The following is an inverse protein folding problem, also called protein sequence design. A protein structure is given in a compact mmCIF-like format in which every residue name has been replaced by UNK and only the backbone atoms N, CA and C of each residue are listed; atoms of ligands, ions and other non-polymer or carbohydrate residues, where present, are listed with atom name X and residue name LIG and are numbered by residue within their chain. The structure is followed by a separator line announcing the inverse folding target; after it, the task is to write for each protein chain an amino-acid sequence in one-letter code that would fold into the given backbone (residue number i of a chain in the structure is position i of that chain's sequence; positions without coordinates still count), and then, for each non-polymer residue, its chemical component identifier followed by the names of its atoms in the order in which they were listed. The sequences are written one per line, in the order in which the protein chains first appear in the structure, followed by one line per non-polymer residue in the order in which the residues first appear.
data_IF_202696692447
#
_entry.id   IF_202696692447
#
_cell.length_a   1.000
_cell.length_b   1.000
_cell.length_c   1.000
_cell.angle_alpha   90.00
_cell.angle_beta   90.00
_cell.angle_gamma   90.00
#
_symmetry.space_group_name_H-M   'P 1'
#
loop_
_entity.id
_entity.type
_entity.pdbx_description
1 polymer ?
#
# COMPACT_ATOMS: atom_id res chain seq x y z
N UNK A 1 8.85 -20.24 8.83
CA UNK A 1 8.48 -20.27 7.50
C UNK A 1 8.55 -18.75 6.68
N UNK A 2 9.24 -18.43 5.62
CA UNK A 2 8.64 -17.51 4.98
C UNK A 2 8.34 -17.22 3.83
N UNK A 3 7.16 -15.92 3.80
CA UNK A 3 6.13 -15.61 2.66
C UNK A 3 6.35 -15.72 1.46
N UNK A 4 5.52 -16.44 0.50
CA UNK A 4 5.55 -16.05 -1.13
C UNK A 4 5.87 -14.46 -1.62
N UNK A 5 6.24 -13.86 -2.31
CA UNK A 5 6.32 -12.77 -2.63
C UNK A 5 5.90 -12.83 -4.47
N UNK A 6 5.32 -12.02 -4.63
CA UNK A 6 4.79 -11.74 -6.02
C UNK A 6 4.88 -9.92 -6.10
N UNK A 7 5.91 -9.93 -7.32
CA UNK A 7 5.82 -8.32 -7.33
C UNK A 7 5.36 -8.17 -8.14
N UNK A 8 3.52 -7.92 -8.51
CA UNK A 8 2.45 -7.44 -9.35
C UNK A 8 3.53 -5.81 -9.96
N UNK A 9 3.14 -5.50 -11.17
CA UNK A 9 3.38 -4.13 -11.59
C UNK A 9 2.80 -3.81 -12.49
N UNK A 10 2.52 -2.41 -12.88
CA UNK A 10 1.81 -1.83 -14.23
C UNK A 10 3.25 -0.53 -14.24
N UNK A 11 3.72 -0.80 -15.88
CA UNK A 11 4.23 0.50 -15.94
C UNK A 11 3.89 0.58 -18.07
N UNK A 12 4.69 2.04 -17.96
CA UNK A 12 4.81 2.38 -19.60
C UNK A 12 5.39 1.90 -20.34
N UNK A 13 6.19 1.72 -21.67
CA UNK A 13 7.28 1.47 -21.85
C UNK A 13 8.37 2.37 -22.09
N UNK A 14 8.56 3.60 -21.15
CA UNK A 14 9.62 4.41 -20.59
C UNK A 14 9.88 3.78 -19.22
N UNK A 15 9.15 2.98 -18.71
CA UNK A 15 9.39 1.76 -17.47
C UNK A 15 8.64 3.09 -16.28
N UNK A 16 7.98 4.19 -16.69
CA UNK A 16 7.69 4.82 -15.35
C UNK A 16 6.37 3.85 -15.15
N UNK A 17 5.95 4.55 -13.54
CA UNK A 17 5.24 3.49 -12.49
C UNK A 17 3.93 4.44 -12.07
N UNK A 18 3.82 5.32 -12.35
CA UNK A 18 2.82 6.37 -11.64
C UNK A 18 1.88 6.68 -13.13
N UNK A 19 0.47 6.60 -12.38
CA UNK A 19 -0.09 6.47 -14.21
C UNK A 19 -0.15 8.01 -14.56
N UNK A 20 -0.18 9.28 -13.53
CA UNK A 20 -0.17 10.76 -14.71
C UNK A 20 0.78 10.38 -15.25
N UNK A 21 2.05 9.51 -15.47
CA UNK A 21 2.95 9.87 -16.27
C UNK A 21 2.74 8.72 -17.70
N UNK A 22 1.57 8.86 -17.65
CA UNK A 22 1.13 7.06 -19.09
C UNK A 22 0.69 8.52 -19.63
N UNK A 23 1.21 8.24 -20.94
CA UNK A 23 0.66 8.97 -22.22
C UNK A 23 -0.35 8.21 -23.15
N UNK A 24 -1.37 8.75 -23.92
CA UNK A 24 -2.41 8.18 -24.85
C UNK A 24 -1.93 7.07 -25.45
N UNK A 25 -2.53 5.89 -25.31
CA UNK A 25 -2.35 4.92 -26.10
C UNK A 25 -3.81 4.57 -27.06
N UNK A 26 -3.56 3.88 -28.27
CA UNK A 26 -4.41 3.11 -29.35
C UNK A 26 -4.73 2.12 -28.25
N UNK A 27 -4.12 1.57 -27.49
CA UNK A 27 -4.65 0.04 -27.09
C UNK A 27 -5.38 0.03 -25.64
N UNK A 28 -5.92 1.67 -25.46
CA UNK A 28 -6.71 1.53 -23.63
C UNK A 28 -6.28 2.92 -23.58
N UNK A 29 -6.59 3.29 -21.97
CA UNK A 29 -6.80 4.32 -21.26
C UNK A 29 -5.93 4.13 -19.98
N UNK A 30 -5.31 4.64 -19.89
CA UNK A 30 -4.94 4.86 -17.98
C UNK A 30 -6.36 3.96 -17.66
N UNK A 31 -7.47 4.28 -17.32
CA UNK A 31 -8.76 4.05 -16.76
C UNK A 31 -8.23 2.33 -16.90
N UNK A 32 -8.37 1.91 -17.91
CA UNK A 32 -8.53 0.38 -17.98
C UNK A 32 -7.38 -0.43 -17.72
N UNK A 33 -6.05 -0.14 -18.37
CA UNK A 33 -5.37 -0.79 -17.35
C UNK A 33 -5.23 -0.23 -16.01
N UNK A 34 -5.23 0.37 -15.23
CA UNK A 34 -5.48 0.47 -13.49
C UNK A 34 -6.45 -0.69 -13.28
N UNK A 35 -7.74 -0.69 -13.91
CA UNK A 35 -8.80 -1.59 -13.65
C UNK A 35 -8.58 -3.34 -13.93
N UNK A 36 -7.42 -3.50 -15.23
CA UNK A 36 -7.00 -4.50 -15.35
C UNK A 36 -6.14 -4.86 -14.00
N UNK A 37 -4.48 -4.27 -13.87
CA UNK A 37 -4.38 -4.33 -12.77
C UNK A 37 -5.08 -4.39 -11.39
N UNK A 38 -6.61 -4.11 -11.04
CA UNK A 38 -6.85 -4.25 -9.75
C UNK A 38 -7.71 -5.95 -10.23
N UNK A 39 -8.12 -5.86 -11.17
CA UNK A 39 -8.51 -7.41 -10.92
C UNK A 39 -7.34 -8.61 -11.22
N UNK A 40 -6.55 -8.20 -11.82
CA UNK A 40 -5.25 -9.28 -11.33
C UNK A 40 -4.99 -9.13 -9.69
N UNK A 41 -5.17 -8.44 -9.36
CA UNK A 41 -4.18 -8.20 -7.92
C UNK A 41 -5.43 -9.05 -7.03
N UNK A 42 -6.50 -9.00 -7.10
CA UNK A 42 -7.81 -9.76 -6.72
C UNK A 42 -7.69 -11.23 -7.05
N UNK A 43 -7.63 -11.45 -8.33
CA UNK A 43 -7.11 -13.02 -8.65
C UNK A 43 -5.86 -13.35 -8.35
N UNK A 44 -4.68 -12.87 -7.64
CA UNK A 44 -3.89 -13.09 -7.24
C UNK A 44 -4.28 -13.47 -5.74
N UNK A 45 -5.49 -13.40 -5.11
CA UNK A 45 -6.13 -14.33 -3.68
C UNK A 45 -4.76 -14.00 -2.54
N UNK A 46 -3.79 -13.08 -2.53
CA UNK A 46 -2.62 -12.54 -1.35
C UNK A 46 -3.70 -12.62 -0.13
N UNK A 47 -2.68 -13.07 0.74
CA UNK A 47 -3.58 -12.64 2.43
C UNK A 47 -2.84 -11.51 2.64
N UNK A 48 -2.04 -10.57 1.98
CA UNK A 48 -1.45 -9.72 2.06
C UNK A 48 -1.03 -8.76 0.78
N UNK A 49 -1.06 -7.10 0.96
CA UNK A 49 0.09 -6.42 -0.35
C UNK A 49 1.53 -5.89 0.79
N UNK A 50 2.04 -5.03 0.27
CA UNK A 50 3.09 -4.54 0.61
C UNK A 50 3.37 -3.22 -0.43
N UNK A 51 3.65 -2.28 0.43
CA UNK A 51 4.27 -0.60 -0.32
C UNK A 51 5.50 -0.04 0.35
N UNK A 52 6.00 0.69 0.07
CA UNK A 52 6.66 1.60 0.16
C UNK A 52 6.27 3.17 1.11
N UNK A 53 7.02 3.57 2.33
CA UNK A 53 5.97 4.48 2.93
C UNK A 53 5.18 5.60 2.25
N UNK A 54 5.79 5.93 0.53
CA UNK A 54 5.47 7.38 0.07
C UNK A 54 4.26 7.15 -0.38
N UNK A 55 4.20 5.52 -1.45
CA UNK A 55 2.70 5.29 -1.77
C UNK A 55 1.32 5.22 -0.88
N UNK A 56 2.08 4.44 0.17
CA UNK A 56 1.43 4.19 1.68
C UNK A 56 0.34 6.03 2.00
N UNK A 57 1.22 6.50 2.17
CA UNK A 57 0.99 8.07 2.79
C UNK A 57 0.16 8.46 1.39
N UNK A 58 0.23 8.55 0.52
CA UNK A 58 -0.91 8.50 -0.70
C UNK A 58 -2.30 7.94 -0.28
N UNK A 59 -2.39 7.17 0.01
CA UNK A 59 -3.64 6.15 0.17
C UNK A 59 -3.87 6.47 1.41
N UNK A 60 -3.21 6.67 2.58
CA UNK A 60 -4.23 6.68 3.68
C UNK A 60 -4.63 7.89 3.88
N UNK A 61 -4.13 8.86 3.53
CA UNK A 61 -4.99 10.36 3.23
C UNK A 61 -4.79 11.00 4.80
N UNK A 62 -4.26 10.52 5.50
CA UNK A 62 -4.17 11.03 7.11
C UNK A 62 -3.77 12.54 6.77
N UNK A 63 -4.30 13.71 7.73
CA UNK A 63 -3.06 14.29 8.17
C UNK A 63 -2.50 14.08 9.04
N UNK A 64 -1.31 14.73 9.37
CA UNK A 64 -0.61 15.11 10.05
C UNK A 64 -0.84 14.85 11.49
N UNK A 65 -0.63 14.04 12.52
CA UNK A 65 -0.84 14.04 13.63
C UNK A 65 0.13 13.50 14.78
N UNK A 66 0.89 14.23 15.20
CA UNK A 66 1.99 14.09 15.77
C UNK A 66 2.02 14.14 17.42
N UNK A 67 2.08 13.05 17.80
CA UNK A 67 1.99 12.64 19.14
C UNK A 67 1.98 13.93 20.51
N UNK A 68 1.29 14.20 21.20
CA UNK A 68 1.06 15.16 22.34
C UNK A 68 2.39 15.41 23.09
N UNK A 69 3.28 14.63 23.08
CA UNK A 69 4.71 14.11 24.02
C UNK A 69 5.19 13.41 23.13
N UNK A 70 6.42 13.85 23.18
CA UNK A 70 8.05 12.99 22.64
C UNK A 70 8.79 12.42 23.43
N UNK A 71 9.28 11.37 23.64
CA UNK A 71 9.93 10.91 24.41
C UNK A 71 10.85 9.41 24.16
N UNK A 72 11.15 8.73 25.36
CA UNK A 72 11.82 7.48 24.56
C UNK A 72 10.33 6.64 24.43
N UNK A 73 10.06 5.43 23.34
CA UNK A 73 9.36 5.20 23.05
C UNK A 73 9.74 3.42 22.90
N UNK A 74 9.07 2.89 23.37
CA UNK A 74 9.45 1.04 23.82
C UNK A 74 9.11 0.85 21.91
N UNK A 75 9.56 -0.08 21.66
CA UNK A 75 9.75 -0.43 19.82
C UNK A 75 9.23 -1.99 20.17
N UNK A 76 7.94 -2.64 20.94
CA UNK A 76 7.76 -3.80 20.71
C UNK A 76 7.16 -4.33 19.62
N UNK A 77 6.86 -5.25 19.10
CA UNK A 77 5.81 -5.73 18.18
C UNK A 77 5.00 -5.56 18.54
N UNK A 78 3.87 -4.63 17.67
CA UNK A 78 2.51 -4.69 18.12
C UNK A 78 1.59 -5.39 16.90
N UNK A 79 0.51 -6.48 17.48
CA UNK A 79 -0.38 -6.96 16.79
C UNK A 79 -1.74 -6.42 16.85
N UNK A 80 -1.91 -5.54 16.09
CA UNK A 80 -3.08 -4.84 16.18
C UNK A 80 -4.45 -6.01 16.31
N UNK A 81 -4.75 -6.76 14.98
CA UNK A 81 -5.79 -7.88 14.66
C UNK A 81 -4.40 -8.93 14.43
N UNK A 82 -5.23 -10.22 14.78
CA UNK A 82 -4.45 -11.01 14.05
C UNK A 82 -4.93 -11.95 13.23
N UNK A 83 -6.04 -11.92 13.28
CA UNK A 83 -7.31 -12.58 12.63
C UNK A 83 -8.18 -11.79 11.36
N UNK A 84 -7.34 -10.62 10.81
CA UNK A 84 -7.79 -10.13 9.77
C UNK A 84 -8.13 -11.09 8.56
N UNK A 85 -8.63 -10.67 7.61
CA UNK A 85 -8.55 -11.13 6.10
C UNK A 85 -7.78 -11.01 5.17
N UNK A 86 -7.54 -9.74 4.98
CA UNK A 86 -6.48 -9.89 4.60
C UNK A 86 -5.24 -8.24 5.17
N UNK A 87 -4.11 -7.92 4.98
CA UNK A 87 -2.92 -6.87 5.53
C UNK A 87 -2.41 -5.97 4.30
N UNK A 88 -2.78 -4.50 5.03
CA UNK A 88 -2.18 -3.48 4.25
C UNK A 88 -0.50 -2.98 4.87
N UNK A 89 -0.11 -3.98 4.38
CA UNK A 89 1.63 -3.97 4.86
C UNK A 89 2.27 -2.70 4.16
N UNK A 90 2.65 -1.56 5.23
CA UNK A 90 4.01 -0.44 5.05
C UNK A 90 4.90 -0.46 5.22
N UNK A 91 6.00 -0.37 4.46
CA UNK A 91 7.48 -0.38 4.81
C UNK A 91 7.58 0.91 5.08
N UNK A 92 7.90 1.22 6.47
CA UNK A 92 8.60 3.16 6.93
C UNK A 92 9.11 2.82 7.90
N UNK A 93 10.65 2.55 8.14
CA UNK A 93 11.41 2.41 8.99
C UNK A 93 11.81 3.97 9.43
N UNK A 94 10.98 4.70 9.01
CA UNK A 94 11.14 6.02 10.00
C UNK A 94 10.20 7.01 10.82
N UNK A 95 9.03 5.79 10.85
CA UNK A 95 7.38 6.31 11.38
C UNK A 95 6.97 7.12 11.19
N UNK A 96 7.01 7.87 9.61
CA UNK A 96 6.31 8.97 9.19
C UNK A 96 4.91 9.06 8.91
N UNK A 97 4.47 7.59 9.05
CA UNK A 97 2.88 7.25 8.25
C UNK A 97 2.00 7.91 9.50
N UNK A 98 0.83 8.44 9.06
CA UNK A 98 -0.35 8.69 9.44
C UNK A 98 -1.62 8.11 8.75
N UNK A 99 -2.15 7.73 10.08
CA UNK A 99 -2.99 6.47 9.51
C UNK A 99 -4.99 7.26 10.29
N UNK A 100 -6.02 7.68 9.83
CA UNK A 100 -7.11 8.03 10.60
C UNK A 100 -7.91 6.78 10.62
N UNK A 101 -7.55 5.84 10.33
CA UNK A 101 -8.56 4.21 9.93
C UNK A 101 -7.17 2.98 10.64
N UNK A 102 -7.40 1.82 11.07
CA UNK A 102 -7.04 0.97 11.27
C UNK A 102 -7.00 0.06 9.83
N UNK A 103 -7.74 0.40 8.56
CA UNK A 103 -7.82 -0.33 7.30
C UNK A 103 -7.26 0.63 6.36
N UNK A 104 -7.04 0.19 5.18
CA UNK A 104 -6.84 0.59 3.64
C UNK A 104 -8.25 -0.20 2.72
N UNK A 105 -8.97 0.73 2.47
CA UNK A 105 -9.51 -0.14 1.27
C UNK A 105 -10.18 -1.74 2.26
N UNK A 106 -10.22 -1.91 3.31
CA UNK A 106 -10.71 -2.38 4.41
C UNK A 106 -9.77 -4.03 4.35
N UNK A 107 -8.39 -3.19 3.94
CA UNK A 107 -7.13 -4.33 4.68
C UNK A 107 -6.54 -3.70 6.14
N UNK A 108 -6.30 -4.59 7.06
CA UNK A 108 -6.30 -4.13 7.64
C UNK A 108 -4.45 -3.65 7.74
N UNK A 109 -4.21 -2.65 8.52
CA UNK A 109 -2.86 -1.94 8.39
C UNK A 109 -2.08 -2.98 9.41
N UNK A 110 -0.35 -2.49 9.13
CA UNK A 110 0.41 -3.32 9.48
C UNK A 110 1.62 -2.31 9.35
#
# INVERSE_FOLDING_TARGET
MKPQIICHMLASLDGSLHPSRYTTSPDGTRGEWSSLYEHIHSDLAADAWIVGRVTMAEMSKAAAHPPANVGKVDRPYHFAQRDAGSYAVALDASGKLHFSKPDIGGDHVV
#
